data_IF_158058696106
#
_entry.id   IF_158058696106
#
_cell.length_a   1.000
_cell.length_b   1.000
_cell.length_c   1.000
_cell.angle_alpha   90.00
_cell.angle_beta   90.00
_cell.angle_gamma   90.00
#
_symmetry.space_group_name_H-M   'P 1'
#
loop_
_entity.id
_entity.type
_entity.pdbx_description
1 polymer ?
#
# COMPACT_ATOMS: atom_id res chain seq x y z
N UNK A 1 63.20 -8.02 -41.21
CA UNK A 1 61.85 -8.03 -42.38
C UNK A 1 60.81 -9.03 -41.88
N UNK A 2 61.49 -10.12 -42.13
CA UNK A 2 61.00 -11.86 -41.97
C UNK A 2 60.20 -11.93 -40.43
N UNK A 3 60.87 -11.35 -39.45
CA UNK A 3 60.47 -11.46 -37.97
C UNK A 3 59.22 -10.57 -37.34
N UNK A 4 59.29 -9.38 -38.64
CA UNK A 4 58.40 -8.28 -38.03
C UNK A 4 57.18 -8.69 -38.78
N UNK A 5 56.97 -9.45 -39.67
CA UNK A 5 55.83 -9.69 -40.22
C UNK A 5 54.98 -10.94 -39.45
N UNK A 6 55.98 -11.80 -39.03
CA UNK A 6 55.53 -13.23 -37.88
C UNK A 6 54.91 -12.23 -36.77
N UNK A 7 55.54 -10.89 -36.39
CA UNK A 7 54.81 -10.28 -34.84
C UNK A 7 53.80 -9.64 -35.16
N UNK A 8 53.41 -8.95 -36.51
CA UNK A 8 52.40 -8.68 -37.11
C UNK A 8 50.83 -9.49 -37.13
N UNK A 9 51.22 -10.35 -37.84
CA UNK A 9 50.63 -11.47 -38.25
C UNK A 9 50.06 -11.86 -37.08
N UNK A 10 50.59 -11.90 -35.25
CA UNK A 10 50.42 -12.66 -34.07
C UNK A 10 49.39 -11.62 -33.80
N UNK A 11 49.55 -10.54 -33.48
CA UNK A 11 48.87 -9.37 -33.21
C UNK A 11 47.57 -9.48 -33.51
N UNK A 12 47.08 -9.35 -35.12
CA UNK A 12 46.23 -9.67 -36.14
C UNK A 12 45.59 -10.29 -35.44
N UNK A 13 46.09 -11.76 -35.34
CA UNK A 13 45.59 -13.06 -34.84
C UNK A 13 44.93 -12.80 -33.28
N UNK A 14 45.53 -12.02 -32.64
CA UNK A 14 44.89 -11.42 -30.95
C UNK A 14 44.18 -10.65 -30.72
N UNK A 15 44.16 -9.94 -32.11
CA UNK A 15 43.10 -8.99 -32.00
C UNK A 15 41.89 -9.55 -32.72
N UNK A 16 41.76 -10.50 -33.67
CA UNK A 16 40.74 -11.08 -33.88
C UNK A 16 39.97 -12.06 -32.98
N UNK A 17 40.60 -12.57 -32.12
CA UNK A 17 40.45 -13.48 -30.90
C UNK A 17 39.61 -12.56 -29.86
N UNK A 18 40.33 -11.65 -29.57
CA UNK A 18 39.59 -10.68 -28.58
C UNK A 18 38.20 -10.08 -29.40
N UNK A 19 38.31 -9.95 -30.29
CA UNK A 19 36.86 -9.58 -30.96
C UNK A 19 35.83 -10.33 -31.36
N UNK A 20 36.04 -11.50 -31.40
CA UNK A 20 35.90 -12.80 -30.74
C UNK A 20 34.55 -12.70 -29.67
N UNK A 21 35.72 -13.52 -28.40
CA UNK A 21 35.35 -13.50 -27.23
C UNK A 21 34.56 -11.94 -26.80
N UNK A 22 34.55 -11.09 -27.12
CA UNK A 22 33.93 -9.56 -27.30
C UNK A 22 32.73 -10.13 -26.81
N UNK A 23 32.01 -10.37 -28.47
CA UNK A 23 31.26 -10.30 -29.46
C UNK A 23 30.31 -11.42 -28.70
N UNK A 24 30.87 -13.27 -28.43
CA UNK A 24 30.40 -14.07 -27.37
C UNK A 24 29.97 -13.49 -25.93
N UNK A 25 30.67 -12.77 -25.58
CA UNK A 25 30.29 -12.16 -23.96
C UNK A 25 28.66 -11.52 -23.86
N UNK A 26 28.58 -10.93 -25.10
CA UNK A 26 28.05 -9.49 -25.77
C UNK A 26 26.37 -10.40 -25.83
N UNK A 27 26.62 -11.39 -26.11
CA UNK A 27 25.39 -12.46 -27.02
C UNK A 27 24.76 -12.98 -26.09
N UNK A 28 26.28 -13.70 -24.69
CA UNK A 28 26.00 -13.98 -23.45
C UNK A 28 24.59 -12.85 -22.52
N UNK A 29 24.96 -11.79 -22.68
CA UNK A 29 24.99 -10.70 -21.73
C UNK A 29 23.34 -10.17 -22.34
N UNK A 30 22.97 -10.22 -23.82
CA UNK A 30 21.96 -10.39 -24.43
C UNK A 30 21.28 -11.12 -24.16
N UNK A 31 20.98 -12.72 -23.89
CA UNK A 31 20.14 -13.75 -23.50
C UNK A 31 19.72 -13.65 -21.96
N UNK A 32 20.89 -13.49 -21.26
CA UNK A 32 20.49 -13.30 -19.69
C UNK A 32 19.22 -12.32 -19.91
N UNK A 33 19.91 -10.85 -20.39
CA UNK A 33 18.57 -9.92 -20.23
C UNK A 33 17.61 -10.23 -20.72
N UNK A 34 16.93 -10.76 -21.66
CA UNK A 34 15.51 -11.39 -23.08
C UNK A 34 14.98 -13.23 -21.35
N UNK A 35 16.21 -13.27 -20.84
CA UNK A 35 15.46 -14.19 -20.08
C UNK A 35 15.09 -13.79 -18.42
N UNK A 36 15.64 -12.90 -18.28
CA UNK A 36 14.92 -11.78 -16.89
C UNK A 36 13.87 -11.34 -17.44
N UNK A 37 13.62 -10.80 -18.46
CA UNK A 37 12.67 -10.24 -18.94
C UNK A 37 11.02 -10.92 -19.17
N UNK A 38 11.18 -12.08 -19.84
CA UNK A 38 10.34 -12.96 -19.65
C UNK A 38 10.15 -13.98 -18.52
N UNK A 39 11.07 -13.94 -17.37
CA UNK A 39 10.59 -14.23 -16.03
C UNK A 39 9.77 -13.15 -15.41
N UNK A 40 10.12 -11.63 -15.55
CA UNK A 40 9.02 -10.89 -15.34
C UNK A 40 7.64 -10.91 -15.93
N UNK A 41 7.46 -11.03 -17.34
CA UNK A 41 6.52 -11.12 -17.89
C UNK A 41 5.32 -12.31 -17.22
N UNK A 42 6.47 -13.30 -17.00
CA UNK A 42 5.67 -14.28 -16.36
C UNK A 42 5.02 -14.05 -15.16
N UNK A 43 5.91 -13.46 -14.15
CA UNK A 43 5.35 -13.29 -12.84
C UNK A 43 4.08 -11.84 -12.95
N UNK A 44 4.10 -11.53 -13.92
CA UNK A 44 3.10 -10.37 -13.59
C UNK A 44 2.02 -11.00 -14.44
N UNK A 45 2.00 -11.95 -15.25
CA UNK A 45 0.89 -12.70 -15.74
C UNK A 45 0.10 -13.89 -15.06
N UNK A 46 1.07 -14.07 -14.14
CA UNK A 46 0.66 -15.18 -12.88
C UNK A 46 0.10 -14.34 -11.59
N UNK A 47 0.62 -12.70 -11.39
CA UNK A 47 -0.18 -12.03 -10.36
C UNK A 47 -1.51 -11.53 -10.85
N UNK A 48 -1.71 -11.43 -12.44
CA UNK A 48 -3.16 -11.39 -12.89
C UNK A 48 -4.12 -12.18 -13.04
N UNK A 49 -4.25 -13.29 -13.07
CA UNK A 49 -4.54 -14.92 -12.99
C UNK A 49 -5.23 -14.88 -11.62
N UNK A 50 -4.01 -14.98 -10.70
CA UNK A 50 -4.55 -14.62 -9.35
C UNK A 50 -5.53 -13.65 -8.90
N UNK A 51 -5.29 -12.14 -8.95
CA UNK A 51 -6.15 -11.33 -9.52
C UNK A 51 -7.78 -11.45 -9.65
N UNK A 52 -7.40 -12.00 -10.92
CA UNK A 52 -8.91 -12.90 -11.76
C UNK A 52 -9.52 -13.86 -10.68
N UNK A 53 -8.97 -14.77 -10.25
CA UNK A 53 -9.65 -16.06 -9.55
C UNK A 53 -10.03 -15.31 -8.06
N UNK A 54 -9.34 -13.87 -7.66
CA UNK A 54 -9.76 -13.32 -6.57
C UNK A 54 -10.98 -12.60 -6.92
N UNK A 55 -11.11 -11.94 -8.03
CA UNK A 55 -12.20 -11.37 -8.16
C UNK A 55 -13.64 -12.14 -8.41
N UNK A 56 -13.39 -13.45 -8.62
CA UNK A 56 -14.12 -15.00 -9.23
C UNK A 56 -14.46 -15.62 -7.47
N UNK A 57 -14.06 -15.46 -6.86
CA UNK A 57 -14.01 -16.16 -4.75
C UNK A 57 -14.83 -14.88 -4.71
N UNK A 58 -14.48 -13.59 -4.77
CA UNK A 58 -15.19 -11.88 -4.04
C UNK A 58 -17.23 -12.36 -4.28
N UNK A 59 -17.28 -12.92 -5.30
CA UNK A 59 -18.71 -12.69 -5.85
C UNK A 59 -19.37 -13.96 -5.12
N UNK A 60 -18.46 -14.69 -4.78
CA UNK A 60 -19.38 -15.50 -4.02
C UNK A 60 -19.34 -15.78 -2.32
N UNK A 61 -18.85 -14.76 -1.80
CA UNK A 61 -18.61 -14.03 -0.18
C UNK A 61 -19.47 -12.44 -0.06
N UNK A 62 -20.12 -12.34 -0.91
CA UNK A 62 -21.10 -10.91 -0.91
C UNK A 62 -22.24 -11.10 -0.68
N UNK A 63 -22.41 -11.10 1.21
CA UNK A 63 -23.84 -10.65 1.73
C UNK A 63 -23.80 -9.21 1.19
N UNK A 64 -25.30 -8.52 0.60
CA UNK A 64 -25.71 -7.05 0.31
C UNK A 64 -25.09 -6.08 1.08
N UNK A 65 -23.85 -5.09 1.18
CA UNK A 65 -24.38 -4.34 1.93
C UNK A 65 -24.16 -2.69 0.69
N UNK A 66 -25.53 -2.43 0.75
CA UNK A 66 -26.19 -0.92 0.74
C UNK A 66 -25.53 -0.33 1.51
N UNK A 67 -24.96 0.40 1.84
CA UNK A 67 -24.39 1.66 2.40
C UNK A 67 -24.85 2.93 1.88
N UNK A 68 -26.34 3.31 1.93
CA UNK A 68 -26.98 4.49 1.63
C UNK A 68 -26.17 5.68 2.25
N UNK A 69 -26.04 6.62 2.07
CA UNK A 69 -25.63 8.09 2.78
C UNK A 69 -26.23 8.71 3.32
N UNK A 70 -25.72 9.06 4.95
CA UNK A 70 -26.19 10.12 5.31
C UNK A 70 -25.09 11.60 4.99
N UNK A 71 -25.21 12.59 4.06
CA UNK A 71 -24.44 13.30 4.16
C UNK A 71 -24.90 14.51 5.15
N UNK A 72 -24.16 14.28 6.78
CA UNK A 72 -24.39 15.15 7.68
C UNK A 72 -23.28 16.57 7.30
N UNK A 73 -24.19 17.71 7.24
CA UNK A 73 -23.80 18.97 7.04
C UNK A 73 -23.35 19.79 8.13
N UNK A 74 -22.11 19.58 7.96
CA UNK A 74 -20.92 20.15 9.32
C UNK A 74 -20.57 21.57 8.57
N UNK A 75 -21.67 22.68 8.54
CA UNK A 75 -21.35 24.15 8.72
C UNK A 75 -20.30 24.38 9.26
N UNK A 76 -18.18 24.87 8.83
CA UNK A 76 -17.77 25.54 9.76
C UNK A 76 -16.70 26.50 9.55
N UNK A 77 -17.08 27.42 10.53
CA UNK A 77 -16.74 29.03 10.40
C UNK A 77 -15.43 29.34 9.58
N UNK A 78 -16.08 30.65 8.81
CA UNK A 78 -15.04 32.10 8.83
C UNK A 78 -14.84 32.54 9.98
N UNK A 79 -14.06 32.94 9.96
CA UNK A 79 -13.12 34.37 10.56
C UNK A 79 -11.65 34.47 10.51
N UNK A 80 -11.78 35.73 10.03
CA UNK A 80 -10.34 37.26 10.03
C UNK A 80 -9.24 36.36 10.44
N UNK A 81 -8.30 37.49 9.65
CA UNK A 81 -6.95 37.81 9.81
C UNK A 81 -5.75 37.39 9.73
N UNK A 82 -5.21 38.33 8.58
CA UNK A 82 -3.80 38.79 8.64
C UNK A 82 -2.64 37.84 7.96
N UNK A 83 -2.25 38.65 7.14
CA UNK A 83 -1.23 39.15 5.95
C UNK A 83 -0.04 38.30 6.16
N UNK A 84 -0.02 37.28 5.99
CA UNK A 84 1.73 36.61 5.50
C UNK A 84 1.21 34.66 5.70
N UNK A 85 0.57 34.27 6.13
CA UNK A 85 -0.06 33.19 6.61
C UNK A 85 -1.50 32.60 5.62
N UNK A 86 -1.46 33.27 4.56
CA UNK A 86 -2.71 33.21 3.42
C UNK A 86 -2.34 31.88 2.18
N UNK A 87 -0.95 32.19 2.28
CA UNK A 87 -0.78 30.94 1.29
C UNK A 87 -0.72 29.94 1.57
N UNK A 88 -0.42 29.82 2.68
CA UNK A 88 -0.24 28.23 3.72
C UNK A 88 -1.84 27.87 4.24
N UNK A 89 -2.51 28.91 4.18
CA UNK A 89 -3.96 28.39 4.02
C UNK A 89 -4.61 28.39 3.36
N UNK A 90 -4.55 29.35 1.92
CA UNK A 90 -4.95 29.01 0.44
C UNK A 90 -4.33 26.74 -0.18
N UNK A 91 -3.19 26.78 0.78
CA UNK A 91 -2.72 25.66 -0.03
C UNK A 91 -3.59 24.05 0.96
N UNK A 92 -4.15 24.57 2.59
CA UNK A 92 -5.04 23.74 2.94
C UNK A 92 -6.06 23.34 2.28
N UNK A 93 -6.93 24.66 2.00
CA UNK A 93 -7.99 24.62 1.11
C UNK A 93 -8.37 23.96 0.23
N UNK A 94 -7.51 23.97 -0.56
CA UNK A 94 -7.11 22.97 -1.76
C UNK A 94 -6.74 22.19 -2.07
N UNK A 95 -6.04 21.15 -0.89
CA UNK A 95 -6.16 20.02 -0.81
C UNK A 95 -7.97 19.41 -0.19
N UNK A 96 -8.10 19.96 0.51
CA UNK A 96 -9.24 19.86 1.43
C UNK A 96 -10.50 19.74 0.79
N UNK A 97 -10.32 20.30 -0.83
CA UNK A 97 -11.86 19.93 -1.45
C UNK A 97 -11.05 19.01 -2.42
N UNK A 98 -9.99 18.58 -3.44
CA UNK A 98 -9.52 17.65 -4.32
C UNK A 98 -8.37 17.52 -4.05
N UNK A 99 -7.65 16.59 -3.78
CA UNK A 99 -6.43 16.37 -3.20
C UNK A 99 -5.49 16.55 -4.49
N UNK A 100 -5.94 15.68 -5.76
CA UNK A 100 -5.19 15.94 -6.64
C UNK A 100 -5.08 16.79 -7.42
N UNK A 101 -5.70 18.27 -7.47
CA UNK A 101 -5.59 19.66 -7.74
C UNK A 101 -4.93 19.84 -7.12
N UNK A 102 -4.86 19.60 -5.90
CA UNK A 102 -4.09 20.52 -4.37
C UNK A 102 -2.81 20.29 -4.38
N UNK A 103 -2.56 18.79 -4.84
CA UNK A 103 -1.42 18.70 -5.16
C UNK A 103 -0.37 19.27 -6.01
N UNK A 104 -1.25 19.14 -7.61
CA UNK A 104 -0.89 20.19 -8.65
C UNK A 104 -0.55 21.38 -8.68
N UNK A 105 -1.42 21.82 -7.66
CA UNK A 105 -1.20 23.67 -7.25
C UNK A 105 -0.22 23.69 -6.69
N UNK A 106 0.32 22.70 -5.48
CA UNK A 106 1.46 23.05 -4.98
C UNK A 106 3.05 22.60 -5.96
N UNK A 107 2.83 21.49 -6.72
CA UNK A 107 3.98 21.16 -7.35
C UNK A 107 3.90 22.32 -7.99
N UNK A 108 2.97 22.90 -9.03
CA UNK A 108 3.56 24.15 -10.09
C UNK A 108 3.70 25.47 -9.14
N UNK A 109 3.71 25.75 -8.21
CA UNK A 109 4.13 26.67 -7.29
C UNK A 109 5.26 26.50 -6.78
N UNK A 110 6.26 25.75 -6.95
CA UNK A 110 7.35 25.03 -6.28
C UNK A 110 7.20 24.66 -5.08
N UNK A 111 6.70 24.50 -3.96
CA UNK A 111 6.53 24.26 -2.78
C UNK A 111 6.34 22.82 -2.93
N UNK A 112 6.58 21.94 -3.90
CA UNK A 112 6.89 20.09 -3.68
C UNK A 112 7.28 19.65 -5.00
N UNK A 113 8.59 18.86 -4.87
CA UNK A 113 8.97 18.62 -5.95
C UNK A 113 8.15 17.59 -6.92
N UNK A 114 7.90 17.80 -8.11
CA UNK A 114 7.10 16.79 -9.31
C UNK A 114 7.42 15.29 -9.38
N UNK A 115 7.91 14.96 -7.78
CA UNK A 115 8.31 13.84 -7.85
C UNK A 115 7.35 12.83 -6.70
N UNK A 116 7.04 11.17 -7.08
CA UNK A 116 6.42 10.49 -5.92
C UNK A 116 6.95 10.85 -4.76
N UNK A 117 8.03 10.07 -4.50
CA UNK A 117 9.14 10.49 -3.33
C UNK A 117 8.87 11.55 -2.58
N UNK A 118 9.10 12.92 -3.06
CA UNK A 118 8.84 14.45 -2.73
C UNK A 118 7.81 14.17 -2.11
N UNK A 119 6.49 14.06 -3.10
CA UNK A 119 4.96 13.80 -2.85
C UNK A 119 4.93 13.22 -1.22
N UNK A 120 5.23 12.03 -1.29
CA UNK A 120 5.45 11.13 -0.60
C UNK A 120 5.68 11.77 1.10
N UNK A 121 6.96 12.00 0.95
CA UNK A 121 7.07 12.69 2.42
C UNK A 121 6.73 14.03 2.98
N UNK A 122 6.40 15.25 1.96
CA UNK A 122 5.10 15.82 2.39
C UNK A 122 3.66 15.56 3.19
N UNK A 123 3.36 14.57 2.55
CA UNK A 123 2.22 13.61 3.02
C UNK A 123 2.05 13.36 4.41
N UNK A 124 3.67 12.46 4.58
CA UNK A 124 3.74 11.92 5.62
C UNK A 124 4.52 12.91 6.59
N UNK A 125 5.29 14.24 6.81
CA UNK A 125 5.61 15.15 7.43
C UNK A 125 4.87 16.51 8.28
N UNK A 126 4.05 16.71 7.10
CA UNK A 126 3.39 18.29 6.82
C UNK A 126 2.10 17.79 8.11
N UNK A 127 1.93 18.49 9.11
CA UNK A 127 1.09 18.71 10.39
C UNK A 127 -0.28 19.57 9.82
N UNK A 128 -1.39 19.46 9.51
CA UNK A 128 -2.50 19.67 9.83
C UNK A 128 -3.09 19.48 7.77
N UNK A 129 -2.24 17.88 7.29
CA UNK A 129 -3.13 17.51 6.05
C UNK A 129 -4.29 16.51 6.74
N UNK A 130 -5.64 16.51 5.89
CA UNK A 130 -6.86 15.97 6.74
C UNK A 130 -6.29 14.21 6.28
N UNK A 131 -6.04 13.44 7.42
CA UNK A 131 -5.90 11.94 6.72
C UNK A 131 -6.98 11.30 6.25
N UNK A 132 -7.88 11.62 5.80
CA UNK A 132 -9.20 11.43 5.09
C UNK A 132 -8.73 11.67 3.59
N UNK A 133 -8.35 12.73 3.07
CA UNK A 133 -7.83 13.71 1.77
C UNK A 133 -6.34 12.72 1.47
N UNK A 134 -5.33 12.69 2.37
CA UNK A 134 -4.31 11.70 2.03
C UNK A 134 -5.03 10.40 1.71
N UNK A 135 -5.71 9.48 2.41
CA UNK A 135 -6.45 8.28 2.04
C UNK A 135 -7.07 8.20 1.01
N UNK A 136 -7.51 9.31 0.64
CA UNK A 136 -8.39 9.60 -0.77
C UNK A 136 -7.29 9.92 -2.13
N UNK A 137 -6.74 10.28 -2.02
CA UNK A 137 -5.52 10.72 -3.01
C UNK A 137 -4.35 9.37 -3.15
N UNK A 138 -4.46 8.77 -2.25
CA UNK A 138 -3.46 7.55 -2.52
C UNK A 138 -3.86 6.21 -3.15
N UNK A 139 -5.59 6.02 -2.29
CA UNK A 139 -6.45 5.09 -3.08
C UNK A 139 -6.63 5.61 -4.24
N UNK A 140 -6.53 6.44 -5.28
CA UNK A 140 -7.07 6.56 -6.50
C UNK A 140 -6.06 5.69 -7.29
N UNK A 141 -6.47 4.61 -7.61
CA UNK A 141 -6.14 3.57 -8.62
C UNK A 141 -6.29 4.02 -10.39
N UNK A 142 -6.66 5.15 -10.60
CA UNK A 142 -7.06 5.77 -12.07
C UNK A 142 -5.66 6.30 -12.50
N UNK A 143 -5.01 6.69 -11.77
CA UNK A 143 -3.62 7.53 -12.58
C UNK A 143 -2.30 6.64 -11.62
N UNK A 144 -1.35 7.32 -12.33
CA UNK A 144 -0.35 5.91 -12.04
C UNK A 144 0.52 7.08 -11.35
N UNK A 145 0.72 8.51 -10.87
CA UNK A 145 1.14 9.40 -10.05
C UNK A 145 0.91 9.06 -9.04
N UNK A 146 -0.17 8.66 -8.57
CA UNK A 146 -0.92 8.11 -7.14
C UNK A 146 -0.59 7.10 -6.69
N UNK A 147 -0.03 6.16 -7.47
CA UNK A 147 -0.02 4.93 -7.05
C UNK A 147 1.20 4.75 -6.83
N UNK A 148 2.00 5.37 -7.46
CA UNK A 148 3.39 5.32 -7.39
C UNK A 148 3.76 6.18 -6.30
N UNK A 149 2.97 7.09 -5.60
CA UNK A 149 3.20 8.16 -4.31
C UNK A 149 2.94 7.03 -3.34
N UNK A 150 1.67 6.85 -3.08
CA UNK A 150 1.58 5.20 -2.77
C UNK A 150 2.52 4.28 -2.20
N UNK A 151 3.24 4.12 -3.58
CA UNK A 151 4.10 2.62 -3.23
C UNK A 151 5.59 3.40 -2.27
N UNK A 152 6.17 4.79 -2.58
CA UNK A 152 6.75 5.71 -1.63
C UNK A 152 6.48 5.74 -0.33
N UNK A 153 5.24 5.95 -0.24
CA UNK A 153 4.45 6.16 1.12
C UNK A 153 4.75 5.04 1.93
N UNK A 154 4.43 3.83 1.42
CA UNK A 154 4.42 2.43 2.19
C UNK A 154 5.81 2.18 2.46
N UNK A 155 6.66 2.47 1.17
CA UNK A 155 8.74 2.46 1.57
C UNK A 155 8.82 3.02 2.79
N UNK A 156 8.22 4.19 3.11
CA UNK A 156 9.04 4.80 3.84
C UNK A 156 8.41 4.73 5.44
N UNK A 157 7.58 3.45 5.14
CA UNK A 157 6.82 2.68 6.89
C UNK A 157 8.16 1.59 6.87
N UNK A 158 8.74 1.30 8.53
CA UNK A 158 8.84 0.19 8.71
C UNK A 158 7.97 -0.56 9.68
N UNK A 159 8.21 -2.00 9.28
CA UNK A 159 7.23 -2.35 9.71
C UNK A 159 7.73 -3.62 10.24
N UNK A 160 8.83 -4.16 10.24
CA UNK A 160 10.11 -4.98 10.62
C UNK A 160 10.03 -5.12 12.47
N UNK A 161 9.40 -6.79 12.74
CA UNK A 161 9.37 -7.02 13.56
C UNK A 161 7.86 -7.12 14.83
N UNK A 162 7.61 -5.55 13.97
CA UNK A 162 5.57 -5.35 14.38
C UNK A 162 4.92 -6.58 14.33
N UNK A 163 3.29 -6.73 14.72
CA UNK A 163 2.80 -7.50 14.36
C UNK A 163 2.17 -7.37 13.30
N UNK A 164 0.70 -8.02 13.18
CA UNK A 164 -0.16 -7.02 11.48
C UNK A 164 -0.98 -6.01 12.30
N UNK A 165 -1.32 -6.43 13.00
CA UNK A 165 -2.45 -5.26 13.90
C UNK A 165 -1.80 -4.06 14.24
N UNK A 166 -0.30 -3.91 14.85
CA UNK A 166 0.50 -3.00 15.16
C UNK A 166 0.74 -2.48 14.31
N UNK A 167 1.29 -3.02 12.87
CA UNK A 167 1.59 -2.33 11.92
C UNK A 167 0.49 -1.60 10.97
N UNK A 168 -0.45 -2.24 11.04
CA UNK A 168 -1.54 -1.76 10.50
C UNK A 168 -2.14 -0.12 11.36
N UNK A 169 -2.17 -0.56 12.57
CA UNK A 169 -2.13 0.80 13.12
C UNK A 169 -1.33 1.96 12.99
N UNK A 170 0.26 1.61 13.02
CA UNK A 170 0.67 2.56 12.62
C UNK A 170 0.71 3.33 11.07
N UNK A 171 0.59 2.39 10.02
CA UNK A 171 -0.42 2.91 8.31
C UNK A 171 -1.44 4.09 9.09
N UNK A 172 -2.29 3.21 9.52
CA UNK A 172 -3.51 3.94 9.54
C UNK A 172 -3.62 5.40 10.67
N UNK A 173 -2.49 5.75 11.67
CA UNK A 173 -2.03 6.58 12.20
C UNK A 173 -1.85 8.26 11.27
N UNK A 174 -1.54 7.62 10.22
CA UNK A 174 -0.94 8.88 8.78
C UNK A 174 -2.32 8.30 7.99
N UNK A 175 -2.70 7.67 7.59
CA UNK A 175 -3.55 7.52 6.66
C UNK A 175 -4.95 7.31 6.79
N UNK A 176 -6.19 7.68 6.61
CA UNK A 176 -7.73 7.20 7.10
C UNK A 176 -7.82 6.14 6.19
N UNK A 177 -8.02 5.06 6.59
CA UNK A 177 -8.76 3.56 5.68
C UNK A 177 -10.03 3.42 5.59
N UNK A 178 -10.78 4.52 5.48
CA UNK A 178 -12.03 3.98 5.45
C UNK A 178 -12.62 5.08 3.97
N UNK A 179 -13.84 4.41 3.46
CA UNK A 179 -14.55 4.86 2.65
C UNK A 179 -14.58 4.07 1.31
N UNK A 180 -14.93 4.37 -0.14
CA UNK A 180 -15.11 3.59 -0.92
C UNK A 180 -14.14 2.38 -1.04
N UNK A 181 -14.85 1.09 -1.08
CA UNK A 181 -14.10 -0.27 -1.39
C UNK A 181 -13.01 -0.09 -1.88
N UNK A 182 -13.08 0.19 -3.46
CA UNK A 182 -11.89 0.43 -4.19
C UNK A 182 -10.39 0.98 -3.58
N UNK A 183 -10.70 1.89 -2.95
CA UNK A 183 -9.90 2.85 -2.28
C UNK A 183 -8.87 1.97 -1.32
N UNK A 184 -10.10 1.37 -0.33
CA UNK A 184 -9.78 0.68 0.89
C UNK A 184 -8.91 -0.19 0.40
N UNK A 185 -8.94 -1.15 -0.52
CA UNK A 185 -8.69 -2.28 -1.49
C UNK A 185 -7.48 -1.72 -1.99
N UNK A 186 -7.37 -0.58 -2.20
CA UNK A 186 -5.67 0.08 -3.11
C UNK A 186 -4.95 -0.12 -1.96
N UNK A 187 -5.08 0.58 -0.91
CA UNK A 187 -4.71 0.78 0.34
C UNK A 187 -4.06 -0.30 0.95
N UNK A 188 -5.00 -1.59 1.50
CA UNK A 188 -4.49 -2.39 1.91
C UNK A 188 -3.48 -3.46 1.36
N UNK A 189 -3.92 -3.68 -0.32
CA UNK A 189 -3.17 -4.75 -0.84
C UNK A 189 -1.23 -3.80 -0.49
N UNK A 190 -1.47 -2.49 -0.93
CA UNK A 190 0.47 -2.01 -0.78
C UNK A 190 0.44 -2.02 0.24
N UNK A 191 -0.10 -1.76 1.56
CA UNK A 191 0.02 -2.38 3.01
C UNK A 191 0.40 -3.69 3.65
N UNK A 192 0.19 -4.61 2.94
CA UNK A 192 -0.07 -6.01 2.91
C UNK A 192 1.31 -6.22 1.88
N UNK A 193 1.54 -5.89 1.06
CA UNK A 193 2.87 -6.04 0.44
C UNK A 193 3.96 -5.75 1.34
N UNK A 194 4.27 -4.22 1.32
CA UNK A 194 4.84 -3.89 2.65
C UNK A 194 5.36 -4.69 3.32
N UNK A 195 4.22 -4.80 4.61
CA UNK A 195 4.57 -5.64 5.61
C UNK A 195 4.98 -7.08 5.32
N UNK A 196 4.76 -7.83 4.28
CA UNK A 196 5.48 -9.22 3.60
C UNK A 196 6.84 -9.08 3.65
N UNK A 197 7.60 -7.85 3.04
CA UNK A 197 8.55 -7.51 2.77
C UNK A 197 9.33 -7.21 3.97
N UNK A 198 8.80 -6.74 5.10
CA UNK A 198 9.44 -6.51 6.42
C UNK A 198 9.45 -7.75 6.97
N UNK A 199 8.59 -8.69 6.87
CA UNK A 199 8.40 -10.00 7.55
C UNK A 199 7.85 -10.98 6.94
N UNK A 200 9.31 -11.71 6.34
CA UNK A 200 9.64 -12.86 5.70
C UNK A 200 9.68 -13.80 6.52
N UNK A 201 9.49 -14.18 7.91
CA UNK A 201 9.44 -15.30 8.53
C UNK A 201 8.20 -15.45 8.88
N UNK A 202 7.59 -14.53 9.38
CA UNK A 202 5.78 -14.80 9.86
C UNK A 202 5.32 -15.16 7.80
N UNK A 203 5.86 -14.38 7.09
CA UNK A 203 4.86 -14.77 5.70
C UNK A 203 5.05 -16.34 5.46
N UNK A 204 6.48 -16.87 5.58
CA UNK A 204 6.96 -18.14 5.67
C UNK A 204 6.15 -19.20 6.62
N UNK A 205 5.39 -18.75 7.43
CA UNK A 205 4.16 -19.75 8.24
C UNK A 205 3.19 -19.99 7.42
N UNK A 206 2.88 -19.18 6.73
CA UNK A 206 1.53 -19.05 5.97
C UNK A 206 1.56 -20.00 4.46
N UNK A 207 0.61 -20.93 3.90
CA UNK A 207 0.65 -21.64 2.82
C UNK A 207 0.25 -20.55 1.65
N UNK A 208 -0.81 -19.51 1.73
CA UNK A 208 -1.31 -18.89 0.79
C UNK A 208 -0.90 -17.62 0.93
N UNK A 209 -0.08 -16.73 -0.01
CA UNK A 209 0.53 -15.58 -0.07
C UNK A 209 -0.22 -14.41 0.08
N UNK A 210 -1.26 -14.79 0.10
CA UNK A 210 -2.84 -13.90 0.37
C UNK A 210 -3.17 -13.69 1.38
N UNK A 211 -2.60 -14.57 2.69
CA UNK A 211 -2.94 -14.50 3.80
C UNK A 211 -3.06 -13.28 4.60
N UNK A 212 -1.82 -12.49 4.50
CA UNK A 212 -1.89 -10.96 5.21
C UNK A 212 -2.63 -9.98 4.38
N UNK A 213 -3.15 -10.21 3.50
CA UNK A 213 -3.95 -9.25 2.80
C UNK A 213 -5.25 -9.53 3.73
N UNK A 214 -5.99 -10.48 3.32
CA UNK A 214 -6.69 -10.98 3.99
C UNK A 214 -7.46 -11.01 5.15
N UNK A 215 -6.23 -10.92 6.09
CA UNK A 215 -6.34 -10.64 7.64
C UNK A 215 -6.53 -9.02 8.07
N UNK A 216 -5.64 -8.47 7.00
CA UNK A 216 -5.48 -7.27 6.89
C UNK A 216 -6.94 -6.32 7.14
N UNK A 217 -7.54 -7.14 5.76
CA UNK A 217 -8.94 -6.54 5.64
C UNK A 217 -10.09 -7.40 6.72
N UNK A 218 -9.87 -8.31 7.44
CA UNK A 218 -10.52 -8.57 8.17
C UNK A 218 -10.87 -7.53 9.52
N UNK A 219 -9.42 -7.24 9.93
CA UNK A 219 -9.28 -6.16 10.85
C UNK A 219 -9.61 -5.12 10.97
N UNK A 220 -10.07 -4.47 9.48
CA UNK A 220 -10.84 -3.54 8.97
C UNK A 220 -12.14 -3.65 9.61
N UNK A 221 -12.15 -4.64 8.59
CA UNK A 221 -14.06 -5.22 9.04
C UNK A 221 -14.63 -4.88 10.54
N UNK A 222 -14.00 -6.28 11.28
CA UNK A 222 -13.87 -6.13 12.68
C UNK A 222 -13.62 -4.27 13.53
N UNK A 223 -12.72 -3.76 12.85
CA UNK A 223 -12.71 -2.57 13.61
C UNK A 223 -14.30 -1.74 13.26
N UNK A 224 -14.50 -2.06 12.05
CA UNK A 224 -15.58 -1.32 11.72
C UNK A 224 -17.12 -1.62 12.08
N UNK A 225 -16.97 -2.77 12.32
CA UNK A 225 -17.86 -3.75 13.24
C UNK A 225 -18.62 -3.22 14.69
N UNK A 226 -17.44 -3.23 15.36
CA UNK A 226 -17.19 -3.38 16.58
C UNK A 226 -17.71 -1.70 17.19
N UNK A 227 -16.91 -0.86 16.35
CA UNK A 227 -17.20 0.63 16.78
C UNK A 227 -17.90 1.19 15.82
N UNK A 228 -19.16 1.07 15.06
CA UNK A 228 -20.04 1.83 13.94
C UNK A 228 -21.30 2.22 15.41
N UNK A 229 -21.39 3.15 15.47
CA UNK A 229 -23.07 3.15 16.09
C UNK A 229 -24.16 2.62 15.68
N UNK A 230 -24.18 2.67 14.37
CA UNK A 230 -25.09 1.77 13.46
C UNK A 230 -25.18 0.06 13.81
N UNK A 231 -24.65 -0.33 14.48
CA UNK A 231 -24.71 -1.31 14.60
C UNK A 231 -25.00 -1.86 16.32
N UNK A 232 -26.11 -2.77 16.91
CA UNK A 232 -26.35 -2.62 18.29
C UNK A 232 -25.70 -3.39 18.69
N UNK A 233 -25.55 -3.25 19.92
CA UNK A 233 -24.57 -3.95 20.69
C UNK A 233 -25.30 -5.50 20.61
N UNK A 234 -25.69 -5.98 20.76
CA UNK A 234 -26.78 -7.43 20.41
C UNK A 234 -25.80 -7.99 19.28
N UNK A 235 -25.49 -6.99 18.09
CA UNK A 235 -25.66 -7.41 16.77
C UNK A 235 -24.21 -7.63 16.24
N UNK A 236 -23.32 -6.88 17.07
CA UNK A 236 -22.07 -6.83 16.77
C UNK A 236 -21.13 -8.34 16.98
N UNK A 237 -20.04 -8.62 15.94
CA UNK A 237 -19.78 -9.96 15.38
C UNK A 237 -19.06 -10.37 16.98
N UNK A 238 -19.10 -11.26 17.05
CA UNK A 238 -18.33 -11.97 18.14
C UNK A 238 -17.14 -12.40 17.78
N UNK A 239 -15.90 -13.07 18.49
CA UNK A 239 -14.69 -13.85 18.31
C UNK A 239 -15.17 -15.09 17.61
N UNK A 240 -16.14 -15.78 18.36
CA UNK A 240 -16.84 -16.76 17.58
C UNK A 240 -16.99 -16.73 16.01
N UNK A 241 -17.97 -15.55 15.60
CA UNK A 241 -18.25 -15.19 14.34
C UNK A 241 -17.17 -14.95 13.93
N UNK A 242 -16.83 -14.34 14.01
CA UNK A 242 -15.20 -13.64 13.22
C UNK A 242 -14.53 -14.89 13.18
N UNK A 243 -14.58 -15.66 13.46
CA UNK A 243 -13.47 -16.99 13.16
C UNK A 243 -14.37 -17.47 12.56
N UNK A 244 -15.28 -18.02 12.69
CA UNK A 244 -16.24 -18.58 11.60
C UNK A 244 -16.28 -18.05 10.23
N UNK A 245 -16.35 -17.00 9.88
CA UNK A 245 -16.09 -15.67 8.93
C UNK A 245 -15.18 -16.38 7.93
N UNK A 246 -13.99 -16.46 8.96
CA UNK A 246 -12.21 -16.58 8.38
C UNK A 246 -12.28 -18.76 7.90
N UNK A 247 -12.92 -19.40 8.69
CA UNK A 247 -12.46 -20.66 8.23
C UNK A 247 -12.69 -21.19 7.22
N UNK A 248 -13.71 -20.65 6.17
CA UNK A 248 -13.97 -20.98 4.96
C UNK A 248 -12.90 -21.39 3.79
N UNK A 249 -11.87 -20.53 4.36
CA UNK A 249 -10.44 -20.38 3.45
C UNK A 249 -8.78 -20.97 4.36
N UNK A 250 -9.66 -22.49 4.75
CA UNK A 250 -8.40 -23.38 5.42
C UNK A 250 -7.56 -22.57 6.12
N UNK A 251 -7.74 -21.20 6.85
CA UNK A 251 -6.88 -20.76 8.25
C UNK A 251 -7.21 -21.33 9.04
N UNK A 252 -6.70 -22.33 9.89
CA UNK A 252 -7.02 -22.50 10.78
C UNK A 252 -6.10 -22.66 12.25
N UNK A 253 -5.32 -23.17 11.48
CA UNK A 253 -4.52 -23.85 13.20
C UNK A 253 -3.34 -22.76 13.65
N UNK A 254 -2.74 -22.14 12.91
CA UNK A 254 -1.75 -20.82 13.58
C UNK A 254 -2.22 -19.65 13.45
N UNK A 255 -3.78 -19.96 12.91
CA UNK A 255 -4.25 -18.24 12.69
C UNK A 255 -5.49 -18.07 13.95
N UNK A 256 -5.90 -18.59 14.47
CA UNK A 256 -6.55 -18.34 16.14
C UNK A 256 -5.80 -18.00 17.13
N UNK A 257 -4.05 -18.71 17.19
CA UNK A 257 -3.15 -17.85 18.29
C UNK A 257 -3.20 -16.07 17.89
N UNK A 258 -2.95 -15.99 16.73
CA UNK A 258 -2.50 -14.49 16.16
C UNK A 258 -3.76 -13.91 16.04
N UNK A 259 -4.85 -14.54 15.87
CA UNK A 259 -6.26 -13.81 16.06
C UNK A 259 -6.84 -13.69 17.54
N UNK A 260 -6.45 -14.05 18.57
CA UNK A 260 -6.58 -14.33 19.78
C UNK A 260 -5.92 -13.19 20.46
N UNK A 261 -4.76 -13.27 20.11
CA UNK A 261 -4.03 -12.22 20.35
C UNK A 261 -4.13 -10.62 19.90
N UNK A 262 -4.23 -10.60 18.59
CA UNK A 262 -5.12 -9.78 18.09
C UNK A 262 -6.33 -8.86 18.90
N UNK A 263 -7.05 -9.72 18.90
CA UNK A 263 -8.57 -9.92 19.86
C UNK A 263 -8.90 -9.21 21.16
N UNK A 264 -7.47 -9.87 21.60
CA UNK A 264 -7.05 -9.69 23.16
C UNK A 264 -6.45 -7.84 23.03
N UNK A 265 -5.34 -7.43 21.98
CA UNK A 265 -5.02 -6.46 21.91
C UNK A 265 -5.84 -5.37 21.75
N UNK A 266 -6.74 -5.31 20.76
CA UNK A 266 -7.63 -4.47 20.32
C UNK A 266 -8.68 -4.51 21.61
N UNK A 267 -9.22 -5.60 22.27
CA UNK A 267 -10.38 -5.32 23.20
C UNK A 267 -9.73 -4.92 24.65
N UNK A 268 -7.96 -4.86 24.55
CA UNK A 268 -7.17 -4.28 25.51
C UNK A 268 -7.13 -2.61 25.50
N UNK A 269 -7.23 -2.61 23.89
CA UNK A 269 -7.30 -1.23 23.84
C UNK A 269 -8.26 -0.20 23.70
N UNK A 270 -9.60 -0.74 24.26
CA UNK A 270 -10.75 -0.20 24.70
C UNK A 270 -10.50 1.47 25.49
N UNK A 271 -9.44 1.24 25.74
CA UNK A 271 -9.18 2.47 26.96
C UNK A 271 -8.35 3.66 26.13
N UNK A 272 -7.78 3.35 25.09
CA UNK A 272 -6.85 4.15 24.27
C UNK A 272 -7.40 5.01 23.55
N UNK A 273 -7.68 4.14 22.13
CA UNK A 273 -8.35 4.35 20.87
C UNK A 273 -9.63 5.32 21.37
N UNK A 274 -10.68 4.80 22.35
CA UNK A 274 -11.68 5.76 22.31
C UNK A 274 -11.06 7.21 22.70
N UNK A 275 -10.62 7.34 23.29
CA UNK A 275 -9.53 9.03 23.27
C UNK A 275 -10.10 9.41 22.43
N UNK A 276 -8.93 8.74 21.09
CA UNK A 276 -8.53 9.50 19.80
C UNK A 276 -8.74 9.35 18.62
N UNK A 277 -10.34 8.26 18.10
CA UNK A 277 -10.84 8.59 17.32
C UNK A 277 -12.17 9.04 17.39
N UNK A 278 -12.57 9.79 18.92
CA UNK A 278 -14.24 10.38 18.88
C UNK A 278 -14.08 12.00 19.28
N UNK A 279 -12.99 12.12 19.00
CA UNK A 279 -12.33 14.14 19.37
C UNK A 279 -11.41 14.82 18.51
N UNK A 280 -11.12 13.87 17.17
CA UNK A 280 -10.32 14.53 15.83
C UNK A 280 -11.24 14.12 14.88
#
# INVERSE_FOLDING_TARGET
MEEEEEEEEEERRKRRKRKRKEGEEEEEKKKKRKRRERGKRRRKKKKRKRKRKKEKEKEKITPSLQLEQKEDGTKQELCSEQNGKDLSHLYFLAFCRNPDKGIQFLISRGFIPDTPIGVAHFLLQRKGLSRQMIGEFLGNSKKQFNRDVLDCVVDEMDFSGMELDEALRKFQAHIRVQGEAQKVERLIEAFSQRYCMCNPDVVQQFHNPDTIFILAFAIILLNTDMYSPNIKPDRKMMLEDFIRNLRGEGIIDLFLFILYDILSGIRCQQYKILCFLQRF
#
